data_IF_400596186986
#
_entry.id   IF_400596186986
#
_cell.length_a   1.000
_cell.length_b   1.000
_cell.length_c   1.000
_cell.angle_alpha   90.00
_cell.angle_beta   90.00
_cell.angle_gamma   90.00
#
_symmetry.space_group_name_H-M   'P 1'
#
loop_
_entity.id
_entity.type
_entity.pdbx_description
1 polymer ?
#
# COMPACT_ATOMS: atom_id res chain seq x y z
N UNK A 1 -5.61 22.69 15.63
CA UNK A 1 -4.79 21.96 14.72
C UNK A 1 -5.72 20.36 14.37
N UNK A 2 -6.40 20.11 13.50
CA UNK A 2 -6.90 18.60 13.27
C UNK A 2 -6.02 17.96 12.80
N UNK A 3 -5.54 16.64 13.38
CA UNK A 3 -4.44 15.99 12.77
C UNK A 3 -5.01 14.46 11.96
N UNK A 4 -4.73 14.30 10.77
CA UNK A 4 -5.03 13.11 9.93
C UNK A 4 -4.13 12.16 10.04
N UNK A 5 -4.19 10.97 10.34
CA UNK A 5 -3.55 9.66 10.11
C UNK A 5 -3.67 9.29 9.15
N UNK A 6 -3.06 8.48 8.30
CA UNK A 6 -3.17 7.37 7.36
C UNK A 6 -1.94 6.77 7.69
N UNK A 7 -2.29 5.37 7.58
CA UNK A 7 -1.42 4.15 7.56
C UNK A 7 -1.17 3.21 6.68
N UNK A 8 -0.30 2.30 6.46
CA UNK A 8 -0.44 1.31 5.43
C UNK A 8 1.47 0.85 5.22
N UNK A 9 1.48 -0.11 4.37
CA UNK A 9 2.92 0.01 4.08
C UNK A 9 3.60 0.38 2.64
N UNK A 10 2.85 0.81 1.99
CA UNK A 10 4.01 2.16 0.97
C UNK A 10 4.80 1.31 0.32
N UNK A 11 4.39 0.02 -0.62
CA UNK A 11 5.18 -0.78 -0.41
C UNK A 11 5.36 -1.59 -2.15
N UNK A 12 5.73 -1.24 -3.15
CA UNK A 12 5.93 0.68 -3.90
C UNK A 12 5.35 1.44 -3.39
N UNK A 13 5.49 2.38 -3.08
CA UNK A 13 4.80 3.54 -3.08
C UNK A 13 4.10 3.63 -5.05
N UNK A 14 3.09 4.03 -5.20
CA UNK A 14 2.13 4.30 -6.68
C UNK A 14 1.02 5.85 -6.17
N UNK A 15 0.79 5.73 -7.73
CA UNK A 15 -0.09 6.91 -7.79
C UNK A 15 -1.22 6.94 -6.91
N UNK A 16 -1.85 5.47 -6.94
CA UNK A 16 -3.35 5.68 -6.19
C UNK A 16 -2.64 6.23 -4.51
N UNK A 17 -1.44 5.44 -3.71
CA UNK A 17 -0.99 6.33 -2.26
C UNK A 17 -0.97 7.94 -2.85
N UNK A 18 -0.35 8.34 -3.67
CA UNK A 18 -0.64 10.14 -4.10
C UNK A 18 -1.69 10.45 -3.58
N UNK A 19 -2.95 10.12 -4.39
CA UNK A 19 -4.47 10.38 -4.67
C UNK A 19 -4.52 10.19 -3.33
N UNK A 20 -4.69 9.03 -2.59
CA UNK A 20 -5.01 8.58 -0.84
C UNK A 20 -4.15 10.29 0.08
N UNK A 21 -2.79 9.84 -0.21
CA UNK A 21 -2.83 11.32 0.84
C UNK A 21 -3.49 12.67 0.26
N UNK A 22 -3.15 13.10 -0.77
CA UNK A 22 -4.20 14.44 -1.16
C UNK A 22 -5.86 14.44 -0.58
N UNK A 23 -6.44 13.43 -0.52
CA UNK A 23 -7.34 13.35 -0.22
C UNK A 23 -7.74 13.08 1.18
N UNK A 24 -6.77 12.53 2.15
CA UNK A 24 -6.17 12.79 3.36
C UNK A 24 -5.78 13.76 3.92
N UNK A 25 -4.99 14.60 3.01
CA UNK A 25 -4.36 16.34 4.00
C UNK A 25 -5.40 17.03 4.00
N UNK A 26 -6.71 17.06 2.83
CA UNK A 26 -8.01 18.21 2.95
C UNK A 26 -8.72 17.92 4.12
N UNK A 27 -8.90 16.62 4.96
CA UNK A 27 -9.15 16.77 6.36
C UNK A 27 -8.87 17.13 7.17
N UNK A 28 -7.95 17.69 6.90
CA UNK A 28 -7.57 18.36 8.22
C UNK A 28 -5.85 19.60 7.72
N UNK A 29 -5.24 19.80 9.16
CA UNK A 29 -3.91 20.87 9.35
C UNK A 29 -3.07 19.69 8.59
N UNK A 30 -2.70 18.95 9.52
CA UNK A 30 -1.71 18.06 9.21
C UNK A 30 -1.90 16.82 9.06
N UNK A 31 -1.16 15.94 8.08
CA UNK A 31 -1.22 14.93 7.75
C UNK A 31 0.13 14.18 8.17
N UNK A 32 -0.50 13.02 9.12
CA UNK A 32 0.89 11.95 9.39
C UNK A 32 0.38 10.60 8.90
N UNK A 33 1.91 10.27 7.88
CA UNK A 33 1.83 8.75 7.24
C UNK A 33 2.64 8.01 8.02
N UNK A 34 1.86 6.94 8.78
CA UNK A 34 2.40 6.04 9.25
C UNK A 34 2.73 4.66 8.74
N UNK A 35 4.08 4.57 8.82
CA UNK A 35 4.43 3.23 7.92
C UNK A 35 4.69 2.33 8.85
N UNK A 36 3.90 1.15 8.20
CA UNK A 36 4.20 -0.63 8.39
C UNK A 36 5.84 -0.66 8.86
N UNK A 37 5.89 -1.77 9.71
CA UNK A 37 7.61 -2.51 9.65
C UNK A 37 7.47 -3.04 8.64
N UNK A 38 8.97 -3.62 8.16
CA UNK A 38 9.53 -4.73 7.48
C UNK A 38 9.06 -5.86 8.29
N UNK A 39 9.00 -6.29 9.51
CA UNK A 39 8.55 -7.31 10.34
C UNK A 39 7.07 -7.15 9.77
N UNK A 40 6.11 -6.54 9.18
CA UNK A 40 5.00 -6.75 9.30
C UNK A 40 4.98 -7.34 7.67
N UNK A 41 5.42 -6.14 6.78
CA UNK A 41 5.47 -6.42 5.31
C UNK A 41 6.18 -8.13 5.43
N UNK A 42 7.18 -8.05 5.75
CA UNK A 42 7.41 -10.37 5.78
C UNK A 42 6.35 -10.53 6.31
N UNK A 43 5.37 -10.48 7.07
CA UNK A 43 4.14 -11.23 7.31
C UNK A 43 3.05 -11.46 6.36
N UNK A 44 2.99 -10.24 6.01
CA UNK A 44 1.91 -10.25 5.02
C UNK A 44 2.17 -10.29 3.32
N UNK A 45 3.60 -9.98 3.21
CA UNK A 45 3.82 -10.32 2.11
C UNK A 45 5.25 -10.94 1.51
N UNK A 46 5.81 -12.07 2.63
CA UNK A 46 6.93 -12.68 2.50
C UNK A 46 8.22 -11.82 2.39
N UNK A 47 8.62 -10.48 2.02
CA UNK A 47 9.50 -9.87 2.33
C UNK A 47 8.90 -8.28 1.68
N UNK A 48 10.03 -7.17 2.42
CA UNK A 48 9.10 -5.51 1.74
C UNK A 48 10.01 -5.62 0.10
N UNK A 49 9.60 -4.77 -0.58
CA UNK A 49 10.32 -4.67 -1.46
C UNK A 49 11.34 -3.34 -1.36
N UNK A 50 11.35 -2.43 -0.87
CA UNK A 50 12.19 -1.58 -0.14
C UNK A 50 11.51 -1.57 1.47
N UNK A 51 13.19 -1.52 2.19
CA UNK A 51 13.00 -1.52 3.51
C UNK A 51 12.16 -0.22 3.79
N UNK A 52 12.20 -0.04 5.65
CA UNK A 52 11.61 0.86 6.18
C UNK A 52 12.06 2.21 6.16
N UNK A 53 13.42 2.42 6.15
CA UNK A 53 14.17 3.50 6.15
C UNK A 53 14.05 4.31 4.08
N UNK A 54 14.03 3.66 3.39
CA UNK A 54 13.60 3.92 2.14
C UNK A 54 12.72 4.30 2.06
N UNK A 55 11.33 3.81 2.17
CA UNK A 55 9.97 4.36 2.37
C UNK A 55 9.68 5.21 3.39
N UNK A 56 10.20 5.40 4.46
CA UNK A 56 10.34 6.95 5.26
C UNK A 56 10.76 7.88 4.27
N UNK A 57 11.94 8.17 3.74
CA UNK A 57 12.49 8.89 2.84
C UNK A 57 11.66 9.08 1.43
N UNK A 58 11.00 8.74 1.15
CA UNK A 58 10.48 8.81 -0.15
C UNK A 58 8.99 9.52 0.19
N UNK A 59 8.68 9.17 1.58
CA UNK A 59 7.30 9.34 2.07
C UNK A 59 7.10 10.85 2.45
N UNK A 60 8.19 11.40 3.22
CA UNK A 60 8.48 12.49 3.77
C UNK A 60 8.93 13.55 2.92
N UNK A 61 9.33 13.37 2.00
CA UNK A 61 9.48 14.17 0.26
C UNK A 61 8.38 14.46 -0.68
N UNK A 62 6.81 14.30 0.15
CA UNK A 62 6.15 14.12 -0.55
C UNK A 62 5.19 15.77 -0.21
N UNK A 63 5.14 16.60 -1.16
CA UNK A 63 4.22 17.64 -0.48
C UNK A 63 3.03 17.96 0.44
N UNK A 64 2.47 16.66 0.30
CA UNK A 64 1.28 16.99 0.88
C UNK A 64 1.38 16.02 2.02
N UNK A 65 2.60 15.39 2.79
CA UNK A 65 2.54 14.84 3.43
C UNK A 65 3.31 15.97 4.49
N UNK A 66 3.04 16.11 6.14
CA UNK A 66 3.88 17.03 6.70
C UNK A 66 4.68 16.39 8.22
N UNK A 67 4.11 14.76 8.69
CA UNK A 67 4.97 14.02 9.04
C UNK A 67 4.41 12.36 8.76
N UNK A 68 5.92 11.86 8.93
CA UNK A 68 6.07 10.51 9.01
C UNK A 68 6.55 9.54 10.05
N UNK A 69 5.60 9.13 10.56
CA UNK A 69 5.50 8.28 12.15
C UNK A 69 6.26 6.98 11.59
N UNK A 70 7.08 6.37 12.41
CA UNK A 70 7.00 4.55 12.67
C UNK A 70 6.60 4.45 13.69
N UNK A 71 5.48 3.10 14.00
CA UNK A 71 5.28 2.69 14.82
C UNK A 71 5.12 1.30 15.09
N UNK A 72 5.18 0.71 16.29
CA UNK A 72 5.04 -0.91 16.80
C UNK A 72 3.72 -1.51 16.24
N UNK A 73 3.59 -2.38 15.26
CA UNK A 73 2.91 -2.82 14.50
C UNK A 73 2.69 -4.72 14.63
N UNK A 74 3.33 -5.58 15.63
CA UNK A 74 3.85 -6.86 16.33
C UNK A 74 2.01 -7.18 16.66
N UNK A 75 0.95 -6.53 16.87
CA UNK A 75 -0.55 -6.44 17.09
C UNK A 75 -1.33 -6.62 15.48
N UNK A 76 -0.26 -6.52 14.52
CA UNK A 76 -1.30 -6.03 13.23
C UNK A 76 -1.94 -5.15 13.21
N UNK A 77 -1.86 -4.11 14.52
CA UNK A 77 -3.56 -3.14 14.57
C UNK A 77 -2.43 -1.57 14.13
N UNK A 78 -2.76 -0.72 13.94
CA UNK A 78 -2.44 0.76 13.42
C UNK A 78 -2.59 1.32 15.37
N UNK A 79 -3.09 1.13 15.74
CA UNK A 79 -3.53 1.31 17.49
C UNK A 79 -2.64 2.07 17.89
N UNK A 80 -1.34 1.80 17.59
CA UNK A 80 0.29 2.11 18.42
C UNK A 80 0.12 3.65 17.79
N UNK A 81 -0.07 4.00 16.21
CA UNK A 81 0.34 4.93 15.13
C UNK A 81 -0.94 5.99 15.84
N UNK A 82 -2.43 5.76 16.23
CA UNK A 82 -2.98 6.70 16.40
C UNK A 82 -2.99 7.19 17.55
N UNK A 83 -2.00 6.19 19.10
CA UNK A 83 -1.74 6.73 20.48
C UNK A 83 -0.83 7.42 20.29
N UNK A 84 0.32 7.59 18.98
CA UNK A 84 1.10 8.24 19.23
C UNK A 84 1.28 9.42 18.65
N UNK A 85 -0.28 10.08 17.35
CA UNK A 85 -0.58 11.50 17.29
C UNK A 85 -1.55 12.14 18.32
N UNK A 86 -2.23 11.26 19.11
CA UNK A 86 -3.43 11.77 20.32
C UNK A 86 -2.11 12.00 21.15
N UNK A 87 -0.64 12.27 21.52
CA UNK A 87 0.12 12.37 22.69
C UNK A 87 0.44 13.95 22.00
N UNK A 88 0.34 14.19 20.91
CA UNK A 88 0.69 15.79 20.01
C UNK A 88 -0.38 16.54 20.06
N UNK A 89 -1.98 15.80 19.75
CA UNK A 89 -2.88 16.09 19.32
C UNK A 89 -4.20 16.13 20.34
N UNK A 90 -5.21 16.85 20.43
CA UNK A 90 -6.16 16.71 21.28
C UNK A 90 -7.35 15.83 20.61
N UNK A 91 -7.36 16.19 19.36
CA UNK A 91 -7.36 14.47 18.16
C UNK A 91 -7.09 14.54 17.43
N UNK A 92 -7.94 12.91 16.38
CA UNK A 92 -7.18 12.72 15.34
C UNK A 92 -8.26 12.06 14.19
N UNK A 93 -8.01 12.69 12.77
CA UNK A 93 -9.01 11.62 12.01
C UNK A 93 -7.92 10.55 11.65
N UNK A 94 -8.66 9.51 12.10
CA UNK A 94 -8.06 7.99 11.30
C UNK A 94 -8.62 7.75 9.53
N UNK A 95 -7.78 7.95 8.54
CA UNK A 95 -8.57 8.07 7.29
C UNK A 95 -8.32 6.35 6.75
N UNK A 96 -8.73 6.21 6.07
CA UNK A 96 -8.80 4.81 5.56
C UNK A 96 -9.19 4.83 3.66
N UNK A 97 -8.31 4.25 3.21
CA UNK A 97 -8.35 4.42 1.77
C UNK A 97 -8.78 3.13 1.01
N UNK A 98 -9.03 2.95 -0.01
CA UNK A 98 -9.38 1.96 -0.71
C UNK A 98 -10.68 1.09 -0.12
N UNK A 99 -10.91 0.37 0.10
CA UNK A 99 -11.63 -0.80 0.50
C UNK A 99 -12.27 -1.28 1.57
N UNK A 100 -11.53 -0.11 2.68
CA UNK A 100 -11.87 -0.58 4.18
C UNK A 100 -13.00 0.29 4.13
N UNK A 101 -13.87 -0.60 5.35
CA UNK A 101 -15.09 -0.20 5.36
C UNK A 101 -14.78 -0.11 7.45
N UNK A 102 -15.65 0.34 7.95
CA UNK A 102 -16.15 0.58 9.73
C UNK A 102 -15.32 -1.21 9.84
N UNK A 103 -16.36 -2.27 9.63
CA UNK A 103 -16.39 -3.34 9.85
C UNK A 103 -15.02 -3.93 9.38
N UNK A 104 -13.86 -3.88 9.00
CA UNK A 104 -12.47 -4.32 8.77
C UNK A 104 -11.55 -3.34 9.67
N UNK A 105 -11.91 -1.96 10.46
CA UNK A 105 -10.36 -1.45 10.30
C UNK A 105 -10.43 -1.90 11.93
N UNK A 106 -9.52 -3.19 12.33
CA UNK A 106 -9.53 -3.30 13.40
C UNK A 106 -8.98 -2.50 14.68
N UNK A 107 -8.70 -1.19 14.35
CA UNK A 107 -8.48 -0.37 15.49
C UNK A 107 -9.61 0.57 15.60
N UNK A 108 -11.27 0.18 15.28
CA UNK A 108 -12.59 0.85 15.50
C UNK A 108 -12.54 0.37 16.87
N UNK A 109 -12.87 -1.00 17.06
CA UNK A 109 -13.22 -1.81 18.47
C UNK A 109 -12.63 -1.01 19.68
N UNK A 110 -11.60 -0.66 19.36
CA UNK A 110 -10.81 -0.24 20.85
C UNK A 110 -10.79 1.18 20.25
N UNK A 111 -11.17 2.34 19.47
CA UNK A 111 -11.25 3.51 19.93
C UNK A 111 -12.55 4.28 19.47
N UNK A 112 -13.72 3.34 19.53
CA UNK A 112 -14.97 3.12 18.87
C UNK A 112 -15.65 4.17 20.00
N UNK A 113 -15.44 4.25 21.32
CA UNK A 113 -15.95 4.87 22.44
C UNK A 113 -15.10 6.16 22.73
N UNK A 114 -13.64 6.50 21.99
CA UNK A 114 -12.78 7.88 21.98
C UNK A 114 -13.45 8.98 21.25
N UNK A 115 -14.07 10.17 21.42
CA UNK A 115 -14.50 11.10 21.18
C UNK A 115 -13.33 11.99 20.70
N UNK A 116 -12.04 11.85 21.02
CA UNK A 116 -10.76 11.79 20.11
C UNK A 116 -10.52 11.69 18.37
N UNK A 117 -10.89 10.30 18.57
CA UNK A 117 -10.42 9.43 17.39
C UNK A 117 -11.95 9.41 16.19
N UNK A 118 -11.69 10.57 15.21
CA UNK A 118 -12.88 10.09 14.42
C UNK A 118 -12.72 9.02 12.81
N UNK A 119 -13.47 7.94 12.54
CA UNK A 119 -13.04 7.45 11.37
C UNK A 119 -13.89 7.61 10.19
N UNK A 120 -12.79 7.59 9.04
CA UNK A 120 -12.86 8.45 7.84
C UNK A 120 -12.26 7.09 7.05
N UNK A 121 -13.39 6.65 6.23
CA UNK A 121 -13.64 5.64 5.24
C UNK A 121 -13.50 6.46 4.02
N UNK A 122 -13.33 5.29 2.65
CA UNK A 122 -13.16 5.64 1.22
C UNK A 122 -12.30 6.85 0.82
N UNK A 123 -11.40 7.52 1.69
CA UNK A 123 -10.29 8.04 1.31
C UNK A 123 -9.78 7.78 -0.20
N UNK A 124 -9.18 8.69 -1.43
CA UNK A 124 -8.90 8.70 -2.32
C UNK A 124 -9.82 8.22 -3.57
N UNK A 125 -10.72 7.42 -3.22
CA UNK A 125 -11.96 6.96 -3.79
C UNK A 125 -12.02 5.56 -4.27
N UNK A 126 -11.72 4.85 -5.00
CA UNK A 126 -12.09 2.95 -5.25
C UNK A 126 -10.43 2.92 -5.64
N UNK A 127 -10.33 1.95 -5.57
CA UNK A 127 -8.66 1.15 -5.46
C UNK A 127 -8.35 0.66 -7.00
N UNK A 128 -7.95 2.19 -7.65
CA UNK A 128 -7.38 1.55 -8.60
C UNK A 128 -5.58 0.84 -9.38
N UNK A 129 -5.08 1.31 -8.23
CA UNK A 129 -3.93 -0.01 -8.53
C UNK A 129 -3.61 -0.47 -6.98
N UNK A 130 -2.55 -1.04 -7.14
CA UNK A 130 -2.15 -1.89 -6.04
C UNK A 130 -0.54 -2.45 -6.13
N UNK A 131 0.29 -2.10 -4.99
CA UNK A 131 1.78 -2.46 -4.69
C UNK A 131 1.79 -3.55 -5.23
N UNK A 132 0.81 -4.81 -4.77
CA UNK A 132 1.06 -5.97 -4.65
C UNK A 132 1.14 -6.32 -6.58
N UNK A 133 -0.07 -5.75 -7.43
CA UNK A 133 -0.22 -5.93 -8.80
C UNK A 133 0.50 -5.34 -9.43
N UNK A 134 1.66 -4.56 -9.02
CA UNK A 134 2.39 -3.74 -9.40
C UNK A 134 4.16 -4.85 -9.47
N UNK A 135 4.03 -5.45 -8.59
CA UNK A 135 4.99 -6.28 -8.04
C UNK A 135 4.76 -7.32 -9.45
N UNK A 136 4.07 -7.66 -9.25
CA UNK A 136 3.54 -9.42 -9.92
C UNK A 136 3.70 -9.34 -11.43
N UNK A 137 3.19 -8.01 -11.77
CA UNK A 137 3.25 -7.61 -13.18
C UNK A 137 4.95 -7.03 -13.34
N UNK A 138 5.67 -6.32 -12.83
CA UNK A 138 7.09 -6.80 -12.83
C UNK A 138 7.58 -7.97 -12.54
N UNK A 139 7.46 -8.90 -11.77
CA UNK A 139 7.38 -10.35 -11.77
C UNK A 139 7.57 -11.08 -12.23
N UNK A 140 6.52 -10.97 -13.47
CA UNK A 140 6.40 -12.06 -14.32
C UNK A 140 5.53 -11.11 -15.71
N UNK A 141 6.55 -10.56 -16.31
CA UNK A 141 6.14 -9.49 -17.72
C UNK A 141 5.32 -10.25 -18.70
N UNK A 142 4.48 -9.93 -19.16
CA UNK A 142 4.55 -10.68 -20.44
C UNK A 142 4.62 -10.00 -21.94
N UNK A 143 5.04 -11.05 -22.58
CA UNK A 143 5.92 -10.54 -24.26
C UNK A 143 4.75 -10.79 -24.93
N UNK A 144 3.95 -9.90 -25.78
CA UNK A 144 3.30 -10.56 -26.72
C UNK A 144 4.08 -10.62 -28.21
N UNK A 145 3.52 -11.44 -28.71
CA UNK A 145 4.25 -11.98 -30.44
C UNK A 145 2.92 -12.16 -31.04
N UNK A 146 2.59 -12.32 -32.34
CA UNK A 146 1.94 -12.00 -33.72
C UNK A 146 0.92 -13.75 -33.18
N UNK A 147 1.63 -14.84 -32.50
CA UNK A 147 1.15 -16.27 -32.25
C UNK A 147 0.63 -15.94 -30.91
N UNK A 148 0.50 -14.91 -29.42
CA UNK A 148 0.03 -14.89 -28.54
C UNK A 148 0.70 -14.20 -27.64
N UNK A 149 1.27 -15.12 -26.44
CA UNK A 149 2.03 -14.43 -25.77
C UNK A 149 2.59 -15.39 -24.93
N UNK A 150 4.21 -14.87 -23.96
CA UNK A 150 4.49 -15.26 -23.14
C UNK A 150 5.07 -15.00 -21.95
N UNK A 151 5.04 -15.50 -20.66
CA UNK A 151 5.18 -14.95 -19.46
C UNK A 151 6.28 -15.57 -18.76
N UNK A 152 7.26 -15.08 -18.65
CA UNK A 152 8.69 -15.55 -17.82
C UNK A 152 8.03 -16.53 -16.71
N UNK A 153 8.11 -17.61 -16.38
CA UNK A 153 7.87 -18.12 -14.39
C UNK A 153 8.99 -18.39 -13.97
N UNK A 154 10.08 -18.67 -14.50
CA UNK A 154 11.53 -19.15 -13.91
C UNK A 154 12.93 -18.45 -14.51
N UNK A 155 13.83 -18.09 -13.95
CA UNK A 155 15.22 -17.99 -14.59
C UNK A 155 15.79 -18.42 -13.86
N UNK A 156 16.77 -19.52 -14.24
CA UNK A 156 17.79 -19.99 -13.49
C UNK A 156 18.87 -20.01 -14.21
N UNK A 157 19.84 -20.75 -13.74
CA UNK A 157 21.10 -20.55 -14.51
C UNK A 157 21.21 -21.52 -15.45
N UNK A 158 20.96 -21.04 -16.35
CA UNK A 158 21.34 -22.25 -17.78
C UNK A 158 19.98 -22.78 -18.79
N UNK A 159 18.90 -21.92 -18.18
CA UNK A 159 17.96 -22.18 -18.26
C UNK A 159 16.51 -21.24 -17.60
N UNK A 160 15.35 -21.53 -18.57
CA UNK A 160 14.10 -20.29 -18.25
C UNK A 160 13.06 -21.44 -18.49
N UNK A 161 11.95 -21.12 -17.78
CA UNK A 161 10.66 -21.86 -17.51
C UNK A 161 9.91 -20.68 -18.51
N UNK A 162 9.03 -20.67 -19.23
CA UNK A 162 7.59 -19.71 -19.85
C UNK A 162 6.32 -20.45 -19.70
N UNK A 163 5.61 -19.66 -19.94
CA UNK A 163 4.11 -20.30 -19.83
C UNK A 163 3.98 -19.11 -21.17
N UNK A 164 3.24 -20.35 -22.46
CA UNK A 164 3.05 -19.51 -23.53
C UNK A 164 1.49 -20.14 -23.64
N UNK A 165 0.97 -18.92 -24.33
CA UNK A 165 -0.57 -18.65 -24.55
C UNK A 165 -0.92 -18.59 -26.00
N UNK A 166 -1.12 -19.36 -26.77
CA UNK A 166 -1.19 -19.09 -28.14
C UNK A 166 -2.65 -18.77 -28.50
N UNK A 167 -2.63 -18.12 -29.46
CA UNK A 167 -4.01 -17.77 -30.51
C UNK A 167 -4.60 -18.91 -30.70
N UNK A 168 -5.93 -19.10 -30.76
CA UNK A 168 -6.22 -19.76 -31.60
C UNK A 168 -6.24 -19.90 -33.24
N UNK A 169 -6.30 -20.69 -34.36
CA UNK A 169 -6.29 -20.87 -35.23
C UNK A 169 -4.85 -20.46 -36.34
N UNK A 170 -3.86 -20.55 -35.91
CA UNK A 170 -2.76 -20.20 -35.98
C UNK A 170 -2.08 -21.51 -36.86
N UNK A 171 -1.95 -21.77 -37.96
CA UNK A 171 -0.40 -22.87 -38.44
C UNK A 171 0.85 -22.14 -38.68
N UNK A 172 1.44 -22.76 -37.72
CA UNK A 172 2.85 -22.21 -37.56
C UNK A 172 3.58 -23.27 -38.48
N UNK A 173 3.95 -22.91 -39.64
CA UNK A 173 5.54 -23.09 -40.73
C UNK A 173 6.54 -23.00 -40.19
N UNK A 174 6.90 -23.77 -39.35
CA UNK A 174 8.73 -24.11 -38.63
C UNK A 174 9.16 -23.86 -40.00
N UNK A 175 10.17 -22.42 -40.43
CA UNK A 175 10.76 -22.45 -40.79
C UNK A 175 12.36 -22.88 -40.32
#
# INVERSE_FOLDING_TARGET
MTAVLVTGGFDPIHSGHIQYFKEAKKLGDILYVGLNSDHWLTRKKGRPFMNLANRAIITQNLSMVDEVIMYNDEDDTSCHAIHQVLHHHDSVIFANGGDRIISNIPEYERYKNDKRVKFVCGVGGDKTESSSWLLDKWKSPITYRNWGYYKELYHGNGFKVKELVINPCLLYTSD
#
